data_IF_434859468313
#
_entry.id   IF_434859468313
#
_cell.length_a   1.000
_cell.length_b   1.000
_cell.length_c   1.000
_cell.angle_alpha   90.00
_cell.angle_beta   90.00
_cell.angle_gamma   90.00
#
_symmetry.space_group_name_H-M   'P 1'
#
loop_
_entity.id
_entity.type
_entity.pdbx_description
1 polymer ?
#
# COMPACT_ATOMS: atom_id res chain seq x y z
N UNK A 1 -8.15 -5.99 -10.62
CA UNK A 1 -6.69 -6.77 -10.13
C UNK A 1 -6.30 -5.60 -9.93
N UNK A 2 -5.63 -5.32 -8.47
CA UNK A 2 -4.95 -4.42 -7.88
C UNK A 2 -3.67 -5.48 -7.82
N UNK A 3 -2.93 -5.41 -8.60
CA UNK A 3 -1.44 -6.51 -8.17
C UNK A 3 -0.34 -6.56 -6.99
N UNK A 4 -0.40 -7.42 -6.05
CA UNK A 4 -0.32 -7.66 -4.73
C UNK A 4 1.41 -7.19 -4.93
N UNK A 5 1.67 -7.15 -5.94
CA UNK A 5 3.60 -6.89 -5.89
C UNK A 5 3.80 -5.32 -5.45
N UNK A 6 3.26 -4.43 -5.37
CA UNK A 6 2.87 -2.85 -5.45
C UNK A 6 3.64 -3.08 -3.38
N UNK A 7 3.26 -4.02 -2.88
CA UNK A 7 3.36 -3.66 -1.36
C UNK A 7 3.95 -4.24 -0.39
N UNK A 8 5.11 -5.14 -1.23
CA UNK A 8 6.08 -5.60 -0.84
C UNK A 8 6.77 -4.34 -0.08
N UNK A 9 7.81 -5.14 0.74
CA UNK A 9 9.02 -4.55 0.94
C UNK A 9 10.54 -5.60 1.22
N UNK A 10 10.98 -4.62 0.22
CA UNK A 10 12.58 -5.33 -0.41
C UNK A 10 13.55 -4.88 1.10
N UNK A 11 13.59 -5.53 2.16
CA UNK A 11 14.45 -5.40 3.46
C UNK A 11 15.76 -6.34 2.73
N UNK A 12 16.88 -5.59 3.52
CA UNK A 12 18.40 -6.61 2.95
C UNK A 12 19.34 -5.66 3.45
N UNK A 13 20.44 -6.54 3.71
CA UNK A 13 21.25 -5.50 4.21
C UNK A 13 22.57 -5.09 3.30
N UNK A 14 22.85 -4.95 2.24
CA UNK A 14 23.38 -4.14 1.23
C UNK A 14 23.55 -2.75 1.81
N UNK A 15 24.90 -2.56 1.10
CA UNK A 15 25.29 -0.94 1.85
C UNK A 15 24.12 -0.09 1.20
N UNK A 16 23.62 -0.48 0.15
CA UNK A 16 22.49 0.43 -0.60
C UNK A 16 21.46 0.10 -1.15
N UNK A 17 20.06 0.26 -1.23
CA UNK A 17 19.08 -0.35 -1.54
C UNK A 17 18.89 -0.36 -3.14
N UNK A 18 19.88 0.28 -4.18
CA UNK A 18 19.19 0.23 -5.23
C UNK A 18 17.73 0.35 -5.71
N UNK A 19 17.13 1.26 -4.94
CA UNK A 19 16.26 1.44 -5.35
C UNK A 19 15.69 2.73 -6.71
N UNK A 20 14.51 1.97 -7.06
CA UNK A 20 13.57 2.78 -8.14
C UNK A 20 13.18 4.04 -7.25
N UNK A 21 12.45 5.38 -8.10
CA UNK A 21 11.41 5.94 -7.66
C UNK A 21 9.96 5.04 -6.85
N UNK A 22 10.00 6.22 -5.61
CA UNK A 22 8.97 5.78 -4.83
C UNK A 22 9.38 4.17 -3.86
N UNK A 23 10.66 3.82 -4.19
CA UNK A 23 11.20 2.97 -3.49
C UNK A 23 10.11 1.74 -3.38
N UNK A 24 9.66 1.33 -5.19
CA UNK A 24 8.83 0.20 -5.19
C UNK A 24 9.73 -0.51 -5.33
N UNK A 25 10.90 -0.69 -6.41
CA UNK A 25 11.44 -1.57 -6.90
C UNK A 25 12.98 -1.13 -6.48
N UNK A 26 13.87 -2.59 -6.20
CA UNK A 26 15.46 -2.78 -5.94
C UNK A 26 16.17 -3.51 -7.48
N UNK A 27 16.94 -2.98 -7.93
CA UNK A 27 18.06 -3.88 -8.60
C UNK A 27 18.63 -5.06 -8.17
N UNK A 28 18.85 -4.97 -6.69
CA UNK A 28 18.84 -6.34 -6.43
C UNK A 28 18.29 -7.61 -6.49
N UNK A 29 18.83 -8.72 -6.38
CA UNK A 29 17.69 -10.46 -6.49
C UNK A 29 17.12 -10.14 -5.06
N UNK A 30 16.17 -10.63 -5.48
CA UNK A 30 15.04 -10.70 -4.45
C UNK A 30 14.14 -11.84 -4.17
N UNK A 31 14.07 -12.47 -3.30
CA UNK A 31 13.17 -14.24 -2.97
C UNK A 31 11.72 -13.43 -1.99
N UNK A 32 10.30 -13.88 -2.19
CA UNK A 32 9.60 -14.35 -1.96
C UNK A 32 9.98 -15.01 -0.12
N UNK A 33 9.95 -14.19 0.98
CA UNK A 33 10.27 -14.45 1.70
C UNK A 33 9.43 -15.34 2.60
N UNK A 34 9.28 -16.43 2.80
CA UNK A 34 8.43 -17.51 3.69
C UNK A 34 9.27 -17.81 5.10
N UNK A 35 8.49 -18.22 5.98
CA UNK A 35 7.06 -17.85 6.71
C UNK A 35 7.60 -16.95 7.71
N UNK A 36 8.58 -16.60 7.77
CA UNK A 36 9.03 -15.31 9.27
C UNK A 36 9.14 -14.20 9.02
N UNK A 37 7.85 -13.79 8.35
CA UNK A 37 8.43 -11.84 8.04
C UNK A 37 6.52 -11.31 7.33
N UNK A 38 5.63 -10.74 8.36
CA UNK A 38 4.41 -10.18 7.82
C UNK A 38 4.53 -8.93 7.33
N UNK A 39 4.07 -8.28 6.59
CA UNK A 39 3.80 -6.43 6.32
C UNK A 39 2.59 -6.36 6.53
N UNK A 40 2.31 -5.23 7.82
CA UNK A 40 1.02 -4.82 8.03
C UNK A 40 0.81 -3.95 7.06
N UNK A 41 -0.44 -4.08 6.22
CA UNK A 41 -0.59 -2.46 5.66
C UNK A 41 -1.61 -1.70 5.97
N UNK A 42 -1.84 -0.40 6.82
CA UNK A 42 -2.87 0.13 7.14
C UNK A 42 -3.61 1.51 6.38
N UNK A 43 -3.61 0.93 4.92
CA UNK A 43 -4.01 1.61 3.44
C UNK A 43 -5.01 2.48 3.94
N UNK A 44 -5.97 2.33 4.70
CA UNK A 44 -7.22 3.22 5.38
C UNK A 44 -7.49 2.44 6.37
N UNK A 45 -6.68 2.94 7.62
CA UNK A 45 -6.97 2.31 8.50
C UNK A 45 -5.92 3.55 9.56
N UNK A 46 -6.74 4.01 10.62
CA UNK A 46 -8.45 4.10 10.86
C UNK A 46 -9.18 5.10 9.49
N UNK A 47 -10.37 4.55 9.44
CA UNK A 47 -11.66 5.17 8.27
C UNK A 47 -11.67 6.22 9.53
N UNK A 48 -11.63 7.50 9.22
CA UNK A 48 -12.13 8.58 9.94
C UNK A 48 -11.84 9.48 8.98
N UNK A 49 -12.19 10.54 9.52
CA UNK A 49 -11.89 12.04 8.54
C UNK A 49 -11.00 12.67 8.56
N UNK A 50 -9.77 12.65 9.61
CA UNK A 50 -8.33 12.76 9.11
C UNK A 50 -8.02 11.53 8.21
N UNK A 51 -8.14 10.95 8.65
CA UNK A 51 -7.44 9.83 6.79
C UNK A 51 -7.94 10.34 5.93
N UNK A 52 -9.26 10.99 5.43
CA UNK A 52 -10.12 10.55 4.75
C UNK A 52 -9.63 11.98 3.67
N UNK A 53 -9.11 12.96 4.19
CA UNK A 53 -8.51 14.49 4.55
C UNK A 53 -7.12 14.16 3.86
N UNK A 54 -6.65 14.00 4.17
CA UNK A 54 -4.82 13.31 4.24
C UNK A 54 -4.43 12.42 2.77
N UNK A 55 -6.01 11.49 2.43
CA UNK A 55 -5.81 11.05 0.98
C UNK A 55 -6.22 11.88 0.19
N UNK A 56 -7.63 12.83 0.11
CA UNK A 56 -7.35 13.62 -0.71
C UNK A 56 -6.72 14.69 -1.12
N UNK A 57 -5.64 15.41 -0.15
CA UNK A 57 -4.70 16.13 -0.26
C UNK A 57 -3.82 16.12 -1.21
N UNK A 58 -3.77 14.56 -1.53
CA UNK A 58 -2.17 14.54 -2.36
C UNK A 58 -2.10 14.77 -3.60
N UNK A 59 -3.51 14.30 -3.99
CA UNK A 59 -4.16 14.59 -5.64
C UNK A 59 -4.01 16.16 -6.21
N UNK A 60 -4.56 17.01 -5.46
CA UNK A 60 -4.21 18.51 -6.03
C UNK A 60 -2.39 18.74 -6.19
N UNK A 61 -1.53 18.15 -5.40
CA UNK A 61 -0.13 18.65 -5.06
C UNK A 61 0.63 18.34 -6.30
N UNK A 62 0.20 17.26 -7.13
CA UNK A 62 0.44 16.35 -8.39
C UNK A 62 1.11 17.33 -9.55
N UNK A 63 1.88 17.29 -10.04
CA UNK A 63 2.59 18.38 -11.16
C UNK A 63 2.19 18.10 -12.58
N UNK A 64 1.60 18.98 -13.20
CA UNK A 64 1.10 18.21 -14.22
C UNK A 64 1.76 17.48 -15.53
N UNK A 65 3.09 17.30 -15.17
CA UNK A 65 4.32 16.70 -15.98
C UNK A 65 4.09 15.34 -15.58
N UNK A 66 3.38 14.98 -14.02
CA UNK A 66 3.73 13.69 -12.99
C UNK A 66 2.39 13.43 -14.09
N UNK A 67 1.35 14.06 -14.08
CA UNK A 67 -0.23 13.52 -14.47
C UNK A 67 -0.11 13.19 -16.16
N UNK A 68 0.69 13.96 -16.34
CA UNK A 68 0.63 13.47 -17.99
C UNK A 68 1.46 11.81 -18.33
N UNK A 69 2.29 12.12 -17.80
CA UNK A 69 3.02 10.52 -17.28
C UNK A 69 2.64 9.40 -16.64
N UNK A 70 1.29 9.73 -15.96
CA UNK A 70 0.39 8.74 -15.50
C UNK A 70 1.37 8.09 -13.88
N UNK A 71 1.87 9.20 -13.67
CA UNK A 71 2.37 9.11 -11.88
C UNK A 71 1.46 9.54 -11.29
N UNK A 72 1.15 8.30 -10.07
CA UNK A 72 0.84 9.34 -8.98
C UNK A 72 -0.62 9.52 -8.84
N UNK A 73 -1.37 8.99 -10.47
CA UNK A 73 -2.61 9.19 -10.59
C UNK A 73 -3.49 8.42 -10.00
N UNK A 74 -3.93 7.73 -9.23
CA UNK A 74 -4.36 6.65 -7.90
C UNK A 74 -4.72 8.00 -6.74
N UNK A 75 -4.23 8.96 -7.00
CA UNK A 75 -4.14 9.91 -5.63
C UNK A 75 -5.49 10.70 -5.96
N UNK A 76 -5.50 10.98 -7.23
CA UNK A 76 -6.41 12.02 -8.19
C UNK A 76 -7.50 11.23 -8.10
N UNK A 77 -8.49 11.16 -7.12
CA UNK A 77 -10.25 10.27 -6.80
C UNK A 77 -10.91 12.11 -6.02
N UNK A 78 -12.17 11.71 -6.05
CA UNK A 78 -12.87 12.62 -5.52
C UNK A 78 -12.98 11.91 -4.28
N UNK A 79 -13.98 12.44 -3.05
CA UNK A 79 -14.23 11.75 -2.09
C UNK A 79 -15.41 10.67 -1.74
N UNK A 80 -16.17 10.93 -2.59
CA UNK A 80 -16.84 9.64 -3.03
C UNK A 80 -16.10 8.28 -3.73
N UNK A 81 -15.62 8.90 -4.47
CA UNK A 81 -14.28 7.41 -5.42
C UNK A 81 -14.14 7.12 -4.26
N UNK A 82 -13.89 7.52 -3.79
CA UNK A 82 -12.43 7.22 -2.22
C UNK A 82 -13.10 6.45 -1.38
N UNK A 83 -14.61 6.79 -0.89
CA UNK A 83 -15.19 6.00 0.23
C UNK A 83 -15.87 4.46 -0.88
N UNK A 84 -16.25 4.83 -1.96
CA UNK A 84 -16.17 3.66 -2.90
C UNK A 84 -15.09 2.42 -2.87
N UNK A 85 -13.92 2.53 -3.04
CA UNK A 85 -13.11 1.86 -3.12
C UNK A 85 -12.61 1.38 -1.30
N UNK A 86 -12.67 1.95 -0.16
CA UNK A 86 -12.83 1.29 0.89
C UNK A 86 -13.84 0.83 1.20
N UNK A 87 -15.18 0.73 1.09
CA UNK A 87 -15.98 -0.48 0.50
C UNK A 87 -15.43 -1.61 0.09
N UNK A 88 -14.89 -1.43 -1.53
CA UNK A 88 -14.74 -2.76 -2.36
C UNK A 88 -13.41 -3.49 -1.33
N UNK A 89 -12.95 -2.86 -0.55
CA UNK A 89 -11.56 -3.59 0.15
C UNK A 89 -12.01 -4.21 1.22
N UNK A 90 -13.25 -3.55 2.53
CA UNK A 90 -13.60 -3.46 3.26
C UNK A 90 -14.32 -5.07 3.12
N UNK A 91 -14.59 -5.51 2.17
CA UNK A 91 -15.84 -6.44 1.72
C UNK A 91 -14.78 -7.47 2.27
N UNK A 92 -13.58 -7.57 1.17
CA UNK A 92 -12.66 -8.48 1.20
C UNK A 92 -12.41 -8.63 2.26
N UNK A 93 -11.99 -7.94 3.18
CA UNK A 93 -11.06 -8.03 4.78
C UNK A 93 -12.07 -9.25 5.31
N UNK A 94 -10.66 -10.37 6.21
CA UNK A 94 -11.10 -11.07 7.33
C UNK A 94 -10.38 -10.82 8.17
N UNK A 95 -11.13 -11.03 9.33
CA UNK A 95 -10.64 -11.18 10.94
C UNK A 95 -9.20 -12.22 11.32
N UNK A 96 -7.93 -11.13 11.28
CA UNK A 96 -6.45 -12.55 10.88
C UNK A 96 -6.55 -13.14 12.63
N UNK A 97 -7.33 -12.84 13.78
CA UNK A 97 -7.37 -13.54 15.07
C UNK A 97 -8.04 -14.64 14.85
N UNK A 98 -8.59 -14.92 13.81
CA UNK A 98 -9.42 -16.52 13.14
C UNK A 98 -8.48 -17.32 12.26
N UNK A 99 -7.53 -16.74 11.62
CA UNK A 99 -6.91 -17.18 10.57
C UNK A 99 -5.59 -18.14 11.48
N UNK A 100 -5.51 -19.26 11.06
CA UNK A 100 -4.19 -19.91 12.12
C UNK A 100 -2.84 -19.70 11.27
N UNK A 101 -2.63 -19.38 10.19
CA UNK A 101 -1.17 -18.66 9.49
C UNK A 101 -1.12 -17.39 10.12
N UNK A 102 -1.81 -16.88 10.55
CA UNK A 102 -1.37 -15.61 11.47
C UNK A 102 -1.83 -15.25 12.57
N UNK A 103 -2.64 -16.18 13.53
CA UNK A 103 -2.93 -16.29 15.12
C UNK A 103 -1.95 -15.98 15.85
N UNK A 104 -0.64 -16.39 15.47
CA UNK A 104 0.42 -16.41 16.28
C UNK A 104 0.75 -14.68 16.53
N UNK A 105 0.82 -14.24 15.41
CA UNK A 105 0.94 -12.61 15.61
C UNK A 105 0.23 -11.70 17.11
N UNK A 106 -1.00 -12.32 17.28
CA UNK A 106 -2.00 -11.94 18.30
C UNK A 106 -2.26 -12.33 19.64
N UNK A 107 -0.60 -13.25 19.93
CA UNK A 107 -0.72 -13.62 21.21
C UNK A 107 0.46 -13.19 22.14
#
# INVERSE_FOLDING_TARGET
>A
DWPLWRRGRFIHNHEHGSYTVGRHLSAHESMIYPPLACILWFGFSPWNDAMRKRKLQIGPTLSEASKHGGMGTHHIVTPERLEGWYKELARGTKDLRFNDAYRYVFV
#
